data_IF_741823897975
#
_entry.id   IF_741823897975
#
_cell.length_a   1.000
_cell.length_b   1.000
_cell.length_c   1.000
_cell.angle_alpha   90.00
_cell.angle_beta   90.00
_cell.angle_gamma   90.00
#
_symmetry.space_group_name_H-M   'P 1'
#
loop_
_entity.id
_entity.type
_entity.pdbx_description
1 polymer ?
#
# COMPACT_ATOMS: atom_id res chain seq x y z
N UNK A 1 30.68 -18.24 -40.32
CA UNK A 1 29.01 -18.49 -39.23
C UNK A 1 29.45 -19.62 -38.03
N UNK A 2 29.94 -20.65 -37.74
CA UNK A 2 30.06 -21.24 -36.19
C UNK A 2 30.49 -20.25 -34.85
N UNK A 3 31.54 -19.46 -34.99
CA UNK A 3 31.75 -18.66 -34.16
C UNK A 3 30.90 -17.92 -33.44
N UNK A 4 30.08 -17.06 -34.03
CA UNK A 4 28.96 -16.23 -34.01
C UNK A 4 27.90 -16.58 -33.44
N UNK A 5 27.41 -17.69 -33.50
CA UNK A 5 26.35 -18.61 -32.77
C UNK A 5 26.75 -18.72 -31.36
N UNK A 6 27.89 -19.60 -31.50
CA UNK A 6 28.61 -19.91 -29.84
C UNK A 6 28.79 -19.04 -29.10
N UNK A 7 29.59 -17.36 -29.61
CA UNK A 7 29.11 -16.36 -28.99
C UNK A 7 27.83 -15.95 -28.43
N UNK A 8 26.87 -15.97 -29.29
CA UNK A 8 25.33 -15.56 -28.51
C UNK A 8 24.78 -16.48 -27.87
N UNK A 9 25.50 -17.60 -27.51
CA UNK A 9 24.93 -18.47 -26.37
C UNK A 9 25.43 -18.67 -24.79
N UNK A 10 26.82 -17.87 -25.19
CA UNK A 10 27.46 -17.78 -24.33
C UNK A 10 27.63 -16.63 -23.30
N UNK A 11 27.08 -15.69 -24.28
CA UNK A 11 26.44 -14.33 -23.77
C UNK A 11 24.85 -14.52 -23.31
N UNK A 12 24.56 -15.04 -23.68
CA UNK A 12 23.15 -15.20 -23.14
C UNK A 12 22.83 -16.03 -21.76
N UNK A 13 23.71 -16.78 -21.44
CA UNK A 13 24.57 -17.93 -20.14
C UNK A 13 24.99 -16.71 -19.37
N UNK A 14 25.80 -15.71 -19.65
CA UNK A 14 26.19 -14.59 -19.08
C UNK A 14 25.27 -13.71 -18.23
N UNK A 15 23.99 -13.24 -19.38
CA UNK A 15 22.55 -12.55 -18.40
C UNK A 15 22.01 -13.56 -17.72
N UNK A 16 21.99 -14.85 -18.19
CA UNK A 16 20.88 -15.66 -16.74
C UNK A 16 22.00 -15.51 -16.29
N UNK A 17 23.08 -15.44 -15.45
CA UNK A 17 24.12 -15.77 -14.65
C UNK A 17 23.37 -13.94 -13.79
N UNK A 18 23.14 -13.28 -14.62
CA UNK A 18 22.42 -11.83 -13.43
C UNK A 18 20.85 -11.65 -13.22
N UNK A 19 20.24 -12.68 -14.34
CA UNK A 19 18.49 -13.25 -13.77
C UNK A 19 18.91 -14.33 -12.27
N UNK A 20 19.72 -15.26 -12.14
CA UNK A 20 19.79 -15.55 -10.62
C UNK A 20 19.87 -14.94 -9.94
N UNK A 21 21.02 -14.19 -9.87
CA UNK A 21 21.32 -13.21 -8.68
C UNK A 21 20.31 -12.20 -8.43
N UNK A 22 19.56 -12.21 -9.12
CA UNK A 22 17.93 -10.96 -8.78
C UNK A 22 16.92 -11.90 -8.21
N UNK A 23 16.58 -13.13 -9.10
CA UNK A 23 15.83 -14.17 -8.49
C UNK A 23 16.46 -15.33 -7.05
N UNK A 24 17.41 -14.86 -6.57
CA UNK A 24 18.13 -15.23 -5.73
C UNK A 24 18.06 -14.53 -4.13
N UNK A 25 18.01 -12.99 -4.64
CA UNK A 25 17.92 -11.68 -4.18
C UNK A 25 16.48 -11.85 -3.58
N UNK A 26 15.94 -11.74 -4.79
CA UNK A 26 13.91 -11.56 -4.82
C UNK A 26 13.78 -12.89 -3.54
N UNK A 27 13.98 -14.12 -3.78
CA UNK A 27 13.77 -15.00 -2.80
C UNK A 27 14.26 -14.54 -1.22
N UNK A 28 15.58 -14.02 -1.14
CA UNK A 28 16.07 -14.03 -0.20
C UNK A 28 15.56 -12.88 0.73
N UNK A 29 14.86 -11.97 0.16
CA UNK A 29 14.22 -10.91 1.11
C UNK A 29 12.56 -11.06 1.10
N UNK A 30 11.98 -11.84 0.60
CA UNK A 30 10.64 -12.46 0.63
C UNK A 30 10.52 -12.93 2.01
N UNK A 31 11.68 -14.20 2.04
CA UNK A 31 11.61 -15.32 3.24
C UNK A 31 12.94 -14.64 3.60
N UNK A 32 13.06 -13.99 5.01
CA UNK A 32 14.06 -13.03 5.63
C UNK A 32 14.56 -14.42 6.01
N UNK A 33 15.80 -15.12 6.32
CA UNK A 33 16.12 -15.94 7.38
C UNK A 33 15.51 -15.43 8.80
N UNK A 34 15.19 -16.43 9.69
CA UNK A 34 14.30 -16.53 11.01
C UNK A 34 15.33 -15.36 12.44
N UNK A 35 16.21 -15.89 12.38
CA UNK A 35 17.21 -14.88 12.96
C UNK A 35 17.38 -13.08 12.91
N UNK A 36 17.24 -13.15 11.95
CA UNK A 36 16.69 -11.35 11.36
C UNK A 36 15.18 -11.37 11.45
N UNK A 37 14.33 -12.03 11.51
CA UNK A 37 12.84 -11.76 11.86
C UNK A 37 12.45 -11.74 13.19
N UNK A 38 12.94 -12.31 14.18
CA UNK A 38 12.97 -12.33 15.24
C UNK A 38 13.82 -11.62 16.78
N UNK A 39 13.53 -10.36 16.64
CA UNK A 39 14.02 -9.66 17.77
C UNK A 39 12.76 -9.51 18.72
N UNK A 40 13.16 -9.58 20.32
CA UNK A 40 11.78 -9.40 21.13
C UNK A 40 11.96 -7.73 20.50
N UNK A 41 10.16 -7.75 20.77
CA UNK A 41 9.77 -5.91 21.14
C UNK A 41 9.96 -5.90 22.73
N UNK A 42 11.10 -5.60 22.76
CA UNK A 42 11.32 -4.87 24.74
C UNK A 42 10.89 -3.97 24.72
N UNK A 43 9.74 -3.83 25.60
CA UNK A 43 9.05 -2.53 25.94
C UNK A 43 9.89 -1.56 26.80
N UNK A 44 10.88 -2.61 27.61
CA UNK A 44 11.22 -1.24 28.34
C UNK A 44 13.10 -1.15 27.89
N UNK A 45 12.89 0.08 27.26
CA UNK A 45 14.49 0.41 27.09
C UNK A 45 14.90 1.19 27.85
N UNK A 46 16.20 0.96 27.36
CA UNK A 46 17.19 1.72 28.66
C UNK A 46 17.89 2.76 28.28
N UNK A 47 18.51 3.97 28.95
CA UNK A 47 19.08 4.75 28.33
C UNK A 47 20.14 4.73 27.14
N UNK A 48 20.55 3.53 27.01
CA UNK A 48 21.88 2.81 26.69
C UNK A 48 21.61 2.52 25.41
N UNK A 49 20.28 1.57 25.18
CA UNK A 49 19.71 1.14 24.38
C UNK A 49 18.79 2.35 23.20
N UNK A 50 18.74 4.05 23.76
CA UNK A 50 18.16 4.53 23.13
C UNK A 50 19.41 4.95 22.32
N UNK A 51 20.09 5.40 23.05
CA UNK A 51 21.52 5.71 22.70
C UNK A 51 22.07 5.19 21.10
N UNK A 52 22.01 3.63 21.61
CA UNK A 52 22.14 2.73 19.99
C UNK A 52 21.48 2.47 19.08
N UNK A 53 19.81 2.86 19.37
CA UNK A 53 18.77 3.39 18.37
C UNK A 53 19.55 4.35 17.91
N UNK A 54 20.10 5.60 18.24
CA UNK A 54 20.19 6.99 17.91
C UNK A 54 20.97 6.55 16.84
N UNK A 55 22.39 5.88 16.79
CA UNK A 55 23.21 5.39 16.43
C UNK A 55 23.24 4.61 14.78
N UNK A 56 22.07 3.86 15.20
CA UNK A 56 21.35 2.92 13.77
C UNK A 56 21.34 3.52 13.00
N UNK A 57 19.78 4.86 13.95
CA UNK A 57 19.33 5.87 12.92
C UNK A 57 20.45 6.70 12.12
N UNK A 58 21.01 7.02 12.66
CA UNK A 58 22.51 8.23 11.90
C UNK A 58 23.01 7.64 10.89
N UNK A 59 23.05 5.83 11.25
CA UNK A 59 24.08 4.81 10.12
C UNK A 59 22.97 5.00 9.00
N UNK A 60 21.93 4.67 9.54
CA UNK A 60 20.64 4.37 8.20
C UNK A 60 20.43 5.41 7.32
N UNK A 61 20.10 6.87 8.07
CA UNK A 61 20.16 8.32 7.48
C UNK A 61 21.44 8.55 6.20
N UNK A 62 22.26 8.35 7.17
CA UNK A 62 23.91 9.05 6.45
C UNK A 62 24.50 7.79 5.27
N UNK A 63 24.37 6.84 5.56
CA UNK A 63 25.21 5.69 5.00
C UNK A 63 23.94 4.74 4.15
N UNK A 64 23.18 3.91 4.85
CA UNK A 64 22.64 2.83 4.14
C UNK A 64 21.53 3.38 3.37
N UNK A 65 20.73 4.27 3.38
CA UNK A 65 19.54 4.58 2.56
C UNK A 65 20.05 5.36 1.07
N UNK A 66 21.29 6.34 1.19
CA UNK A 66 21.86 6.82 0.14
C UNK A 66 22.47 5.97 -0.65
N UNK A 67 22.88 4.77 0.27
CA UNK A 67 23.74 4.18 -0.51
C UNK A 67 22.94 2.67 -1.57
N UNK A 68 21.89 2.39 -0.97
CA UNK A 68 20.79 2.00 -1.58
C UNK A 68 20.11 3.26 -2.97
N UNK A 69 20.19 4.10 -2.75
CA UNK A 69 19.56 5.37 -3.82
C UNK A 69 20.97 4.97 -4.63
N UNK A 70 21.83 5.18 -4.36
CA UNK A 70 23.14 5.25 -5.62
C UNK A 70 23.07 3.73 -6.56
N UNK A 71 22.96 2.58 -5.39
CA UNK A 71 22.99 1.51 -5.98
C UNK A 71 21.87 0.92 -7.52
N UNK A 72 20.85 1.41 -7.06
CA UNK A 72 19.85 1.43 -7.69
C UNK A 72 19.94 2.42 -8.79
N UNK A 73 19.94 3.64 -8.76
CA UNK A 73 20.29 4.78 -9.77
C UNK A 73 21.60 4.61 -10.38
N UNK A 74 22.52 3.36 -9.77
CA UNK A 74 23.53 3.22 -10.66
C UNK A 74 22.83 1.55 -11.69
N UNK A 75 22.23 0.63 -11.23
CA UNK A 75 21.27 -0.32 -11.92
C UNK A 75 20.53 0.47 -13.02
N UNK A 76 19.87 1.59 -12.78
CA UNK A 76 18.91 2.16 -13.76
C UNK A 76 19.84 2.64 -15.07
N UNK A 77 20.93 3.56 -14.71
CA UNK A 77 22.12 4.00 -15.53
C UNK A 77 22.75 2.54 -16.23
N UNK A 78 22.79 1.68 -15.80
CA UNK A 78 23.14 -0.16 -16.96
C UNK A 78 22.41 -0.25 -17.70
N UNK A 79 20.85 0.07 -17.45
CA UNK A 79 20.12 -0.22 -18.44
C UNK A 79 19.33 0.77 -19.46
N UNK A 80 19.53 2.02 -18.99
CA UNK A 80 19.90 3.28 -19.83
C UNK A 80 20.68 3.75 -21.09
N UNK A 81 22.34 3.40 -20.62
CA UNK A 81 22.86 3.56 -21.84
C UNK A 81 23.27 2.27 -22.67
N UNK A 82 22.27 1.37 -22.69
CA UNK A 82 21.94 0.24 -24.27
C UNK A 82 21.24 0.60 -24.99
N UNK A 83 22.02 0.83 -26.07
CA UNK A 83 21.86 1.06 -27.56
C UNK A 83 20.22 0.38 -28.03
N UNK A 84 19.09 1.02 -28.06
CA UNK A 84 17.91 0.78 -28.65
C UNK A 84 17.65 -0.21 -29.72
N UNK A 85 18.50 -0.65 -30.26
CA UNK A 85 18.16 -1.97 -31.19
C UNK A 85 18.67 -2.59 -31.20
N UNK A 86 19.83 -3.18 -30.20
CA UNK A 86 20.21 -4.91 -29.81
C UNK A 86 20.38 -4.26 -27.91
N UNK A 87 20.24 -4.17 -27.08
CA UNK A 87 20.29 -4.06 -25.59
C UNK A 87 21.27 -5.15 -25.51
N UNK A 88 22.05 -5.22 -24.99
CA UNK A 88 23.29 -5.89 -24.76
C UNK A 88 23.88 -5.64 -23.07
N UNK A 89 23.00 -5.41 -22.25
CA UNK A 89 23.25 -5.29 -20.88
C UNK A 89 25.13 -5.42 -20.33
N UNK A 90 25.60 -4.82 -19.27
CA UNK A 90 26.83 -5.14 -19.44
C UNK A 90 26.97 -5.82 -17.78
N UNK A 91 26.88 -7.13 -18.26
CA UNK A 91 26.76 -8.35 -17.49
C UNK A 91 27.97 -7.74 -15.62
N UNK A 92 29.37 -7.67 -16.30
CA UNK A 92 30.02 -7.36 -14.85
C UNK A 92 29.60 -6.32 -14.02
N UNK A 93 29.23 -5.12 -15.02
CA UNK A 93 28.63 -4.11 -14.05
C UNK A 93 27.47 -4.55 -13.65
N UNK A 94 26.78 -4.95 -13.86
CA UNK A 94 25.41 -5.53 -13.17
C UNK A 94 25.85 -6.19 -12.44
N UNK A 95 26.42 -7.25 -12.29
CA UNK A 95 26.71 -7.83 -11.17
C UNK A 95 27.26 -7.72 -10.21
N UNK A 96 28.60 -6.87 -10.07
CA UNK A 96 29.22 -5.53 -9.70
C UNK A 96 28.18 -4.81 -8.58
N UNK A 97 27.15 -4.12 -9.04
CA UNK A 97 26.23 -3.23 -8.49
C UNK A 97 25.35 -3.82 -7.58
N UNK A 98 24.93 -5.45 -8.05
CA UNK A 98 23.61 -6.23 -7.42
C UNK A 98 24.40 -6.67 -5.78
N UNK A 99 25.67 -7.08 -6.21
CA UNK A 99 26.71 -7.48 -5.07
C UNK A 99 26.33 -6.40 -3.80
N UNK A 100 26.78 -5.01 -4.02
CA UNK A 100 26.87 -3.98 -3.49
C UNK A 100 25.36 -4.01 -2.79
N UNK A 101 24.44 -3.84 -3.90
CA UNK A 101 22.94 -3.60 -3.21
C UNK A 101 22.95 -4.93 -2.03
N UNK A 102 22.90 -5.92 -2.45
CA UNK A 102 22.36 -7.13 -1.95
C UNK A 102 22.92 -7.15 -0.29
N UNK A 103 24.33 -6.46 -0.40
CA UNK A 103 24.91 -6.05 0.88
C UNK A 103 24.82 -5.19 1.80
N UNK A 104 24.11 -4.18 0.85
CA UNK A 104 23.79 -2.85 1.53
C UNK A 104 22.13 -2.97 2.08
N UNK A 105 21.40 -4.12 1.16
CA UNK A 105 19.65 -4.75 1.42
C UNK A 105 19.69 -5.18 2.88
N UNK A 106 21.30 -6.15 2.89
CA UNK A 106 21.00 -7.32 4.18
C UNK A 106 21.47 -6.56 5.25
N UNK A 107 22.51 -5.19 5.33
CA UNK A 107 22.97 -4.73 6.47
C UNK A 107 21.46 -3.88 6.88
N UNK A 108 20.57 -3.08 5.89
CA UNK A 108 19.31 -2.68 6.17
C UNK A 108 17.99 -3.21 6.84
N UNK A 109 17.92 -4.86 6.19
CA UNK A 109 16.95 -5.17 6.94
C UNK A 109 17.81 -5.85 8.91
N UNK A 110 18.63 -6.18 8.94
CA UNK A 110 18.92 -6.80 10.49
C UNK A 110 18.54 -5.28 11.34
N UNK A 111 18.57 -3.87 10.78
CA UNK A 111 17.91 -2.99 11.28
C UNK A 111 16.45 -2.75 11.81
N UNK A 112 15.69 -3.58 10.90
CA UNK A 112 14.49 -4.04 11.04
C UNK A 112 13.71 -3.14 10.16
N UNK A 113 14.14 -2.40 8.97
CA UNK A 113 13.47 -1.62 8.05
C UNK A 113 13.31 -2.82 6.73
N UNK A 114 12.15 -3.45 7.31
CA UNK A 114 11.75 -4.52 6.19
C UNK A 114 10.95 -4.13 4.95
N UNK A 115 10.18 -3.22 5.19
CA UNK A 115 9.69 -2.66 3.98
C UNK A 115 10.18 -1.86 3.20
N UNK A 116 11.72 -1.27 3.00
CA UNK A 116 12.27 -0.65 2.16
C UNK A 116 12.65 -1.59 1.31
N UNK A 117 13.08 -2.67 2.11
CA UNK A 117 14.32 -3.88 1.45
C UNK A 117 13.38 -4.57 0.78
N UNK A 118 11.74 -5.46 1.18
CA UNK A 118 11.10 -5.56 0.49
C UNK A 118 10.38 -4.56 -1.01
N UNK A 119 10.11 -3.60 -0.71
CA UNK A 119 9.52 -2.94 -1.76
C UNK A 119 10.79 -3.07 -2.76
N UNK A 120 12.14 -2.79 -2.41
CA UNK A 120 12.67 -2.70 -3.36
C UNK A 120 13.10 -4.38 -3.86
N UNK A 121 13.13 -5.23 -3.01
CA UNK A 121 12.78 -6.72 -3.72
C UNK A 121 12.25 -7.34 -4.77
N UNK A 122 10.75 -6.88 -3.89
CA UNK A 122 9.70 -7.80 -4.82
C UNK A 122 8.92 -6.54 -6.13
N UNK A 123 9.64 -5.43 -5.96
CA UNK A 123 9.38 -4.41 -7.16
C UNK A 123 10.48 -4.54 -8.11
N UNK A 124 11.75 -4.03 -7.72
CA UNK A 124 12.12 -3.03 -8.48
C UNK A 124 13.28 -4.82 -9.40
N UNK A 125 13.81 -5.64 -8.24
CA UNK A 125 14.49 -6.32 -8.77
C UNK A 125 13.86 -7.45 -9.97
N UNK A 126 12.56 -7.73 -9.16
CA UNK A 126 11.98 -8.88 -10.31
C UNK A 126 11.68 -7.79 -12.15
N UNK A 127 11.37 -6.63 -11.67
CA UNK A 127 11.40 -6.45 -13.06
C UNK A 127 12.97 -6.17 -13.46
N UNK A 128 14.01 -5.98 -12.98
CA UNK A 128 15.32 -6.34 -13.45
C UNK A 128 15.18 -7.70 -14.21
N UNK A 129 15.00 -8.61 -13.06
CA UNK A 129 15.02 -10.31 -13.59
C UNK A 129 14.45 -10.48 -14.70
N UNK A 130 12.85 -9.87 -14.97
CA UNK A 130 12.14 -9.72 -16.12
C UNK A 130 13.05 -8.83 -17.61
N UNK A 131 13.37 -8.44 -17.16
CA UNK A 131 13.96 -7.30 -18.30
C UNK A 131 15.54 -8.21 -19.22
N UNK A 132 16.07 -8.56 -17.69
CA UNK A 132 17.66 -9.75 -18.24
C UNK A 132 17.21 -11.01 -19.27
N UNK A 133 16.20 -11.34 -18.42
CA UNK A 133 15.40 -12.58 -19.10
C UNK A 133 15.38 -12.74 -20.78
N UNK A 134 14.43 -11.34 -20.64
CA UNK A 134 13.35 -10.87 -22.17
C UNK A 134 14.63 -10.73 -22.87
N UNK A 135 16.22 -10.02 -22.51
CA UNK A 135 17.21 -9.80 -23.32
C UNK A 135 18.20 -11.01 -23.41
N UNK A 136 18.08 -12.10 -23.09
CA UNK A 136 18.47 -13.61 -23.29
C UNK A 136 18.13 -14.10 -24.08
N UNK A 137 16.63 -14.12 -24.03
CA UNK A 137 15.91 -15.01 -24.96
C UNK A 137 15.81 -14.20 -26.26
N UNK A 138 15.83 -12.99 -26.30
CA UNK A 138 16.24 -12.31 -27.84
C UNK A 138 16.73 -12.99 -28.65
N UNK A 139 18.09 -12.97 -27.89
CA UNK A 139 19.70 -13.47 -28.40
C UNK A 139 19.48 -15.12 -29.09
N UNK A 140 18.62 -15.80 -28.53
CA UNK A 140 18.55 -17.06 -28.68
C UNK A 140 17.27 -17.43 -29.52
N UNK A 141 16.06 -16.27 -30.13
CA UNK A 141 15.20 -16.89 -30.65
C UNK A 141 15.57 -16.39 -32.39
N UNK A 142 14.77 -17.08 -33.17
CA UNK A 142 14.85 -16.28 -35.04
C UNK A 142 14.11 -15.22 -34.90
N UNK A 143 13.23 -14.81 -34.28
CA UNK A 143 12.15 -13.79 -34.12
C UNK A 143 12.03 -13.28 -33.01
N UNK A 144 13.29 -12.13 -32.45
CA UNK A 144 12.88 -11.86 -31.37
C UNK A 144 12.35 -10.59 -30.85
N UNK A 145 11.34 -10.18 -31.89
CA UNK A 145 10.56 -8.49 -31.96
C UNK A 145 9.61 -8.89 -30.62
N UNK A 146 9.08 -10.36 -30.20
CA UNK A 146 8.40 -10.06 -28.93
C UNK A 146 8.97 -9.33 -28.06
N UNK A 147 10.32 -10.22 -27.76
CA UNK A 147 11.14 -10.30 -26.63
C UNK A 147 11.81 -9.02 -26.19
N UNK A 148 12.03 -8.36 -27.51
CA UNK A 148 11.98 -7.23 -27.52
C UNK A 148 11.29 -5.72 -26.86
N UNK A 149 10.17 -6.08 -27.20
CA UNK A 149 8.86 -5.41 -26.99
C UNK A 149 8.69 -5.54 -24.98
N UNK A 150 8.71 -6.58 -24.90
CA UNK A 150 8.88 -7.27 -23.70
C UNK A 150 10.11 -6.51 -22.60
N UNK A 151 11.37 -6.15 -23.33
CA UNK A 151 12.31 -6.02 -22.65
C UNK A 151 12.42 -4.35 -22.69
N UNK A 152 12.11 -3.93 -23.34
CA UNK A 152 11.28 -2.49 -23.64
C UNK A 152 10.24 -1.85 -22.38
N UNK A 153 9.37 -2.58 -22.43
CA UNK A 153 8.17 -2.59 -21.56
C UNK A 153 8.87 -2.27 -20.06
N UNK A 154 9.58 -3.67 -20.09
CA UNK A 154 10.29 -3.79 -18.34
C UNK A 154 11.30 -2.61 -17.91
N UNK A 155 12.32 -1.99 -19.01
CA UNK A 155 12.62 -0.99 -19.05
C UNK A 155 12.05 0.55 -18.75
N UNK A 156 10.99 0.71 -18.95
CA UNK A 156 10.10 1.21 -18.79
C UNK A 156 9.50 1.22 -17.11
N UNK A 157 9.22 -0.09 -17.08
CA UNK A 157 9.11 -0.62 -15.54
C UNK A 157 9.91 0.17 -14.39
N UNK A 158 10.97 -0.70 -14.76
CA UNK A 158 12.15 0.00 -13.99
C UNK A 158 12.28 1.68 -13.58
N UNK A 159 12.90 2.35 -14.98
CA UNK A 159 12.36 3.87 -14.71
C UNK A 159 11.54 4.43 -13.90
N UNK A 160 9.83 4.00 -13.78
CA UNK A 160 9.17 4.12 -12.69
C UNK A 160 9.19 3.67 -11.43
N UNK A 161 9.57 2.36 -11.06
CA UNK A 161 9.63 2.02 -9.82
C UNK A 161 11.58 2.13 -9.46
N UNK A 162 11.95 2.47 -10.04
CA UNK A 162 13.22 3.40 -9.53
C UNK A 162 12.93 3.98 -8.96
N UNK A 163 12.57 5.58 -9.88
CA UNK A 163 11.75 6.97 -9.33
C UNK A 163 11.01 6.87 -7.78
N UNK A 164 9.91 5.87 -8.06
CA UNK A 164 9.23 5.38 -6.75
C UNK A 164 10.61 5.44 -5.28
N UNK A 165 11.60 4.01 -5.14
CA UNK A 165 12.44 3.69 -4.40
C UNK A 165 13.01 5.12 -4.31
N UNK A 166 13.62 5.96 -5.13
CA UNK A 166 14.54 7.13 -4.56
C UNK A 166 13.63 7.51 -3.79
N UNK A 167 12.59 8.60 -4.62
CA UNK A 167 11.52 9.38 -3.66
C UNK A 167 10.95 8.66 -2.42
N UNK A 168 10.91 7.06 -2.08
CA UNK A 168 10.43 6.88 -0.57
C UNK A 168 11.47 6.94 -0.12
N UNK A 169 13.27 6.83 -0.41
CA UNK A 169 13.94 6.87 0.31
C UNK A 169 14.24 8.37 0.67
N UNK A 170 13.79 9.07 0.20
CA UNK A 170 13.88 10.98 0.55
C UNK A 170 13.24 10.59 1.43
N UNK A 171 12.00 10.26 1.42
CA UNK A 171 10.94 10.89 2.42
C UNK A 171 11.31 9.95 3.69
N UNK A 172 11.70 8.81 3.78
CA UNK A 172 12.11 8.30 4.81
C UNK A 172 13.46 9.09 5.44
N UNK A 173 14.39 9.62 4.65
CA UNK A 173 15.31 10.38 5.05
C UNK A 173 14.52 11.65 6.13
N UNK A 174 13.53 12.29 4.87
CA UNK A 174 13.29 13.22 5.55
C UNK A 174 12.60 13.12 6.70
N UNK A 175 11.39 11.92 7.14
CA UNK A 175 10.52 11.47 7.67
C UNK A 175 11.35 11.33 9.19
N UNK A 176 12.65 11.15 8.66
CA UNK A 176 13.59 10.48 9.98
C UNK A 176 14.38 11.34 10.98
N UNK A 177 14.71 12.26 9.87
CA UNK A 177 15.03 13.69 10.36
C UNK A 177 13.98 15.10 10.82
N UNK A 178 12.83 14.47 10.85
CA UNK A 178 11.43 15.16 11.32
C UNK A 178 11.53 14.93 12.99
N UNK A 179 11.10 16.11 13.62
CA UNK A 179 10.99 16.13 14.57
C UNK A 179 9.31 15.19 15.36
N UNK A 180 9.07 14.43 15.95
CA UNK A 180 7.99 13.42 16.48
C UNK A 180 6.66 14.39 16.38
N UNK A 181 6.50 15.65 16.26
CA UNK A 181 5.27 16.37 15.73
C UNK A 181 5.45 16.32 14.34
N UNK A 182 6.85 16.35 13.71
CA UNK A 182 6.66 16.24 11.91
C UNK A 182 6.13 14.94 11.34
N UNK A 183 6.21 14.02 12.65
CA UNK A 183 6.27 12.38 12.26
C UNK A 183 4.51 11.84 12.39
N UNK A 184 4.10 12.50 13.34
CA UNK A 184 2.70 12.67 13.96
C UNK A 184 1.60 13.36 12.70
N UNK A 185 2.64 14.61 11.99
CA UNK A 185 1.60 15.02 11.07
C UNK A 185 1.98 14.51 9.96
N UNK A 186 2.57 13.93 9.76
CA UNK A 186 2.86 13.09 8.10
C UNK A 186 2.11 12.25 8.37
N UNK A 187 1.94 11.26 9.51
CA UNK A 187 1.17 10.47 9.44
C UNK A 187 -0.30 10.35 9.56
N UNK A 188 -0.86 11.53 9.71
CA UNK A 188 -2.02 11.84 9.63
C UNK A 188 -2.72 13.09 8.23
N UNK A 189 -1.57 13.46 7.91
CA UNK A 189 -1.55 13.73 6.29
C UNK A 189 -1.61 12.59 5.25
N UNK A 190 -0.77 11.71 5.69
CA UNK A 190 -1.14 10.22 5.07
C UNK A 190 -2.39 9.19 4.81
N UNK A 191 -3.02 9.93 6.29
CA UNK A 191 -4.40 9.65 6.20
C UNK A 191 -6.05 10.37 5.75
N UNK A 192 -5.16 11.68 5.87
CA UNK A 192 -6.22 12.72 4.80
C UNK A 192 -6.29 12.08 3.11
N UNK A 193 -5.00 12.06 2.78
CA UNK A 193 -4.75 11.15 0.98
C UNK A 193 -5.82 10.11 1.24
N UNK A 194 -5.31 9.09 2.24
CA UNK A 194 -6.40 7.68 2.22
C UNK A 194 -7.46 8.13 2.01
N UNK A 195 -8.13 8.84 3.33
CA UNK A 195 -9.64 9.17 3.10
C UNK A 195 -10.23 9.65 2.01
N UNK A 196 -9.38 10.60 1.33
CA UNK A 196 -9.91 11.09 -0.09
C UNK A 196 -9.66 10.36 -1.32
N UNK A 197 -9.04 9.35 -1.10
CA UNK A 197 -8.61 8.20 -2.28
C UNK A 197 -10.34 7.32 -2.08
N UNK A 198 -10.31 6.63 -1.05
CA UNK A 198 -11.78 6.07 -0.54
C UNK A 198 -12.56 6.55 -1.04
N UNK A 199 -12.60 8.24 -0.38
CA UNK A 199 -13.88 8.93 -1.26
C UNK A 199 -14.21 8.98 -2.85
N UNK A 200 -12.87 9.25 -3.18
CA UNK A 200 -13.28 9.11 -4.69
C UNK A 200 -13.96 7.66 -5.21
N UNK A 201 -12.75 6.58 -4.93
CA UNK A 201 -13.69 5.07 -5.24
C UNK A 201 -14.92 5.42 -5.12
N UNK A 202 -15.14 5.04 -3.74
CA UNK A 202 -16.72 5.15 -2.88
C UNK A 202 -17.81 6.10 -4.31
N UNK A 203 -17.39 7.61 -4.71
CA UNK A 203 -18.17 7.80 -5.33
C UNK A 203 -17.99 7.30 -6.77
N UNK A 204 -17.51 6.63 -7.66
CA UNK A 204 -17.23 5.97 -8.62
C UNK A 204 -18.09 4.54 -8.47
N UNK A 205 -17.77 3.84 -7.50
CA UNK A 205 -19.42 2.79 -6.92
C UNK A 205 -20.49 3.47 -7.22
N UNK A 206 -20.83 4.64 -6.10
CA UNK A 206 -21.87 4.81 -5.61
C UNK A 206 -22.85 5.36 -6.88
N UNK A 207 -21.88 5.67 -8.42
CA UNK A 207 -22.62 5.89 -9.89
C UNK A 207 -21.97 5.25 -10.88
N UNK A 208 -22.40 3.99 -10.93
CA UNK A 208 -21.64 3.30 -11.92
C UNK A 208 -22.46 3.92 -13.24
N UNK A 209 -23.15 4.56 -14.24
CA UNK A 209 -23.64 4.68 -15.29
C UNK A 209 -22.93 5.56 -15.74
N UNK A 210 -21.47 6.62 -14.54
CA UNK A 210 -20.69 7.26 -15.13
C UNK A 210 -19.12 6.55 -15.99
N UNK A 211 -19.27 5.48 -16.04
CA UNK A 211 -18.32 3.88 -16.38
C UNK A 211 -18.31 3.60 -17.96
N UNK A 212 -19.77 3.75 -18.26
CA UNK A 212 -20.41 2.87 -19.71
C UNK A 212 -19.81 3.88 -20.72
N UNK A 213 -18.59 3.84 -21.26
CA UNK A 213 -17.77 4.87 -21.85
C UNK A 213 -18.87 4.41 -23.47
N UNK A 214 -19.63 4.80 -24.35
CA UNK A 214 -20.41 4.37 -25.51
C UNK A 214 -19.65 3.52 -26.38
N UNK A 215 -18.46 3.35 -26.30
CA UNK A 215 -17.72 2.28 -26.68
C UNK A 215 -17.82 0.11 -26.32
N UNK A 216 -17.82 0.84 -25.16
CA UNK A 216 -17.76 -0.80 -24.85
C UNK A 216 -19.06 -1.20 -24.81
N UNK A 217 -20.04 -0.31 -24.53
CA UNK A 217 -21.54 -0.70 -24.92
C UNK A 217 -21.65 -1.53 -26.14
N UNK A 218 -20.93 -0.28 -27.50
CA UNK A 218 -20.83 -1.32 -28.68
C UNK A 218 -20.46 -2.59 -29.34
N UNK A 219 -19.06 -2.51 -28.15
CA UNK A 219 -17.94 -3.90 -28.27
C UNK A 219 -19.57 -5.19 -27.71
N UNK A 220 -20.26 -5.35 -26.86
CA UNK A 220 -20.87 -5.61 -26.29
C UNK A 220 -22.30 -6.34 -27.25
N UNK A 221 -22.63 -5.51 -28.23
CA UNK A 221 -23.60 -5.79 -28.64
C UNK A 221 -23.86 -5.95 -30.60
N UNK A 222 -22.10 -6.13 -31.00
CA UNK A 222 -21.80 -6.97 -31.72
C UNK A 222 -21.06 -7.94 -32.16
N UNK A 223 -21.14 -9.24 -31.07
CA UNK A 223 -20.88 -10.34 -31.35
C UNK A 223 -21.75 -11.20 -31.00
N UNK A 224 -23.45 -11.59 -31.23
CA UNK A 224 -24.89 -12.13 -31.15
C UNK A 224 -25.70 -11.99 -32.39
N UNK A 225 -25.11 -12.12 -33.57
CA UNK A 225 -26.30 -12.22 -34.42
C UNK A 225 -26.69 -13.39 -34.80
N UNK A 226 -26.54 -14.47 -33.84
CA UNK A 226 -26.83 -15.80 -34.33
C UNK A 226 -27.32 -16.87 -32.93
N UNK A 227 -27.43 -16.35 -31.87
CA UNK A 227 -27.64 -17.11 -30.53
C UNK A 227 -29.33 -16.54 -30.77
N UNK A 228 -29.92 -17.60 -29.41
CA UNK A 228 -31.17 -17.77 -29.53
C UNK A 228 -31.83 -16.53 -28.14
N UNK A 229 -32.80 -15.86 -28.33
CA UNK A 229 -33.10 -14.76 -27.41
C UNK A 229 -33.92 -14.95 -26.14
N UNK A 230 -33.66 -16.86 -25.99
CA UNK A 230 -34.27 -17.18 -24.79
C UNK A 230 -33.12 -17.68 -23.24
N UNK A 231 -31.67 -17.25 -23.37
CA UNK A 231 -30.86 -17.74 -22.46
C UNK A 231 -30.02 -16.79 -22.13
N UNK A 232 -30.06 -15.47 -22.44
CA UNK A 232 -30.01 -14.31 -21.94
C UNK A 232 -30.16 -13.68 -20.28
N UNK A 233 -31.62 -13.68 -20.51
CA UNK A 233 -32.10 -13.03 -19.33
C UNK A 233 -31.68 -13.48 -18.19
N UNK A 234 -31.14 -14.82 -17.88
CA UNK A 234 -30.59 -15.41 -16.14
C UNK A 234 -29.32 -14.84 -15.91
N UNK A 235 -28.71 -14.34 -17.00
CA UNK A 235 -27.02 -13.81 -15.96
C UNK A 235 -27.71 -12.26 -16.25
N UNK A 236 -27.99 -11.66 -16.50
CA UNK A 236 -27.96 -10.16 -16.51
C UNK A 236 -28.74 -9.30 -15.22
N UNK A 237 -29.70 -10.17 -14.23
CA UNK A 237 -30.19 -10.04 -13.29
C UNK A 237 -29.12 -10.17 -11.95
N UNK A 238 -28.25 -11.18 -12.30
CA UNK A 238 -27.25 -11.45 -10.52
C UNK A 238 -26.30 -10.34 -10.83
N UNK A 239 -26.34 -9.89 -11.63
CA UNK A 239 -24.95 -8.92 -12.04
C UNK A 239 -25.71 -7.24 -11.62
N UNK A 240 -26.61 -6.90 -11.72
CA UNK A 240 -27.29 -6.00 -12.03
C UNK A 240 -27.66 -5.54 -10.52
N UNK A 241 -28.19 -7.14 -9.84
CA UNK A 241 -28.82 -6.45 -8.27
C UNK A 241 -27.34 -6.34 -7.39
N UNK A 242 -26.18 -7.10 -7.59
CA UNK A 242 -24.75 -6.66 -6.91
C UNK A 242 -24.46 -5.49 -7.15
N UNK A 243 -24.63 -4.64 -8.47
CA UNK A 243 -24.27 -3.39 -8.71
C UNK A 243 -25.11 -2.34 -7.74
N UNK A 244 -26.33 -3.00 -8.03
CA UNK A 244 -26.81 -2.16 -6.83
C UNK A 244 -26.90 -1.95 -5.62
N UNK A 245 -26.38 -3.09 -4.99
CA UNK A 245 -26.11 -3.29 -3.84
C UNK A 245 -24.70 -2.70 -3.48
N UNK A 246 -23.68 -2.91 -4.15
CA UNK A 246 -22.50 -1.93 -4.34
C UNK A 246 -22.53 -0.97 -4.04
N UNK A 247 -23.37 0.23 -5.22
CA UNK A 247 -24.27 1.37 -5.06
C UNK A 247 -24.34 2.20 -3.53
N UNK A 248 -25.88 0.88 -3.29
CA UNK A 248 -26.18 1.56 -1.77
C UNK A 248 -24.94 1.03 -0.71
N UNK A 249 -24.09 0.42 -0.71
CA UNK A 249 -23.06 0.16 0.77
C UNK A 249 -22.64 1.41 -0.05
N UNK A 250 -22.15 1.51 -0.78
CA UNK A 250 -21.19 3.18 -0.98
C UNK A 250 -21.39 3.70 -0.80
N UNK A 251 -22.67 4.19 -1.53
CA UNK A 251 -23.77 5.86 -0.53
C UNK A 251 -23.40 5.60 0.75
N UNK A 252 -24.08 4.58 1.21
CA UNK A 252 -23.87 4.95 2.45
C UNK A 252 -23.00 4.91 3.45
N UNK A 253 -21.91 4.60 2.87
CA UNK A 253 -20.29 5.01 3.69
C UNK A 253 -19.75 5.83 3.44
N UNK A 254 -20.49 6.88 2.08
CA UNK A 254 -19.66 8.22 1.93
C UNK A 254 -19.73 9.19 3.19
N UNK A 255 -21.15 9.13 3.17
CA UNK A 255 -21.12 9.95 4.72
C UNK A 255 -20.42 9.64 6.13
N UNK A 256 -19.75 8.49 6.15
CA UNK A 256 -18.86 8.11 7.05
C UNK A 256 -17.69 8.38 6.74
N UNK A 257 -17.01 8.17 5.73
CA UNK A 257 -15.83 8.63 5.30
C UNK A 257 -15.41 10.24 5.79
N UNK A 258 -16.70 11.25 5.16
CA UNK A 258 -16.60 12.12 5.20
C UNK A 258 -16.38 13.07 6.58
N UNK A 259 -17.13 12.60 7.48
CA UNK A 259 -17.11 12.42 8.83
C UNK A 259 -15.69 12.18 9.69
N UNK A 260 -14.79 11.14 8.90
CA UNK A 260 -13.44 10.73 9.15
C UNK A 260 -12.93 11.71 8.72
N UNK A 261 -12.99 12.44 7.57
CA UNK A 261 -12.32 13.50 7.00
C UNK A 261 -12.18 14.74 7.58
N UNK A 262 -13.41 14.84 8.44
CA UNK A 262 -13.44 16.32 9.29
C UNK A 262 -12.67 15.82 10.42
N UNK A 263 -12.92 15.15 11.16
CA UNK A 263 -12.03 14.55 12.05
C UNK A 263 -10.65 14.99 12.25
N UNK A 264 -10.11 14.08 11.02
CA UNK A 264 -8.48 14.50 10.55
C UNK A 264 -8.07 15.11 10.63
N UNK A 265 -9.02 16.49 9.62
CA UNK A 265 -8.77 17.76 9.01
C UNK A 265 -8.70 19.07 10.46
N UNK A 266 -9.31 18.30 11.30
CA UNK A 266 -9.55 18.87 12.26
C UNK A 266 -8.01 18.53 13.35
N UNK A 267 -7.89 17.50 13.84
CA UNK A 267 -6.96 16.83 14.18
C UNK A 267 -5.32 17.42 13.58
N UNK A 268 -5.45 17.65 12.41
CA UNK A 268 -4.03 18.25 11.36
C UNK A 268 -4.08 19.48 11.63
N UNK A 269 -5.25 20.77 11.66
CA UNK A 269 -4.77 21.93 11.92
C UNK A 269 -4.69 22.56 13.88
N UNK A 270 -4.63 21.28 14.51
CA UNK A 270 -3.96 21.67 15.93
C UNK A 270 -2.77 21.48 15.85
N UNK A 271 -2.15 20.20 15.03
CA UNK A 271 -0.75 19.77 15.26
C UNK A 271 0.18 21.20 14.74
N UNK A 272 0.91 21.48 15.34
CA UNK A 272 1.98 22.98 14.81
C UNK A 272 2.26 22.62 13.89
N UNK A 273 2.71 23.48 12.95
CA UNK A 273 3.19 23.64 11.37
C UNK A 273 5.01 23.71 11.31
N UNK A 274 5.02 24.37 12.50
CA UNK A 274 6.95 24.37 12.57
C UNK A 274 6.88 25.37 14.26
N UNK A 275 7.94 24.68 15.16
CA UNK A 275 8.19 25.30 16.36
C UNK A 275 9.67 25.77 15.99
N UNK A 276 9.57 26.85 16.03
CA UNK A 276 10.63 27.78 15.43
C UNK A 276 12.19 28.05 16.01
N UNK A 277 12.16 27.22 17.68
CA UNK A 277 13.36 28.01 18.70
C UNK A 277 13.25 27.36 19.80
N UNK A 278 12.47 26.51 20.32
CA UNK A 278 12.61 25.49 21.47
C UNK A 278 12.81 24.25 20.88
N UNK A 279 13.71 23.41 22.06
CA UNK A 279 13.81 22.20 21.92
C UNK A 279 12.28 21.38 22.39
N UNK A 280 12.30 20.89 21.48
CA UNK A 280 10.56 19.71 21.30
C UNK A 280 10.77 19.18 22.39
N UNK A 281 9.94 19.16 23.71
CA UNK A 281 9.84 18.46 24.69
C UNK A 281 9.15 17.20 24.22
N UNK A 282 10.03 15.96 24.03
CA UNK A 282 10.17 15.01 23.09
C UNK A 282 8.95 13.81 23.45
N UNK A 283 7.87 14.18 22.41
CA UNK A 283 7.12 12.97 22.85
C UNK A 283 7.62 11.65 23.30
N UNK A 284 7.06 11.22 24.05
CA UNK A 284 7.89 9.65 24.19
C UNK A 284 7.02 9.02 23.36
N UNK A 285 7.87 7.86 22.85
CA UNK A 285 8.02 7.03 22.02
C UNK A 285 5.91 6.29 22.38
N UNK A 286 5.65 6.03 23.82
CA UNK A 286 4.49 5.26 23.64
C UNK A 286 3.19 6.35 23.49
N UNK A 287 3.47 8.07 23.81
CA UNK A 287 2.50 8.88 22.99
C UNK A 287 2.72 8.76 21.84
N UNK A 288 3.78 8.53 20.95
CA UNK A 288 4.16 8.13 19.39
C UNK A 288 3.04 6.83 18.81
N UNK A 289 3.51 6.18 19.75
CA UNK A 289 2.14 5.38 19.50
C UNK A 289 0.77 4.96 19.39
N UNK A 290 0.42 5.65 20.57
CA UNK A 290 -0.79 5.84 20.83
C UNK A 290 -1.50 7.18 19.84
N UNK A 291 -0.77 7.96 18.98
CA UNK A 291 -1.62 8.64 18.38
C UNK A 291 -1.26 8.37 16.66
N UNK A 292 -0.26 6.77 16.37
CA UNK A 292 -0.51 6.01 15.36
C UNK A 292 -1.23 5.25 15.46
N UNK A 293 -1.72 4.49 16.60
CA UNK A 293 -2.70 3.63 16.52
C UNK A 293 -4.51 4.34 16.27
N UNK A 294 -4.19 5.66 17.14
CA UNK A 294 -5.69 6.43 16.95
C UNK A 294 -5.97 6.64 15.46
N UNK A 295 -5.22 6.96 14.85
CA UNK A 295 -4.94 7.19 12.94
C UNK A 295 -5.25 5.64 12.69
N UNK A 296 -4.22 4.74 13.04
CA UNK A 296 -4.93 2.81 11.93
C UNK A 296 -6.31 2.64 12.60
N UNK A 297 -6.46 3.23 13.38
CA UNK A 297 -8.29 2.80 14.02
C UNK A 297 -9.22 3.23 13.46
N UNK A 298 -9.00 4.31 12.66
CA UNK A 298 -9.48 5.39 11.78
C UNK A 298 -9.86 4.65 10.64
N UNK A 299 -8.60 4.50 10.07
CA UNK A 299 -8.60 4.17 8.32
C UNK A 299 -8.70 2.86 8.09
N UNK A 300 -7.72 1.85 8.79
CA UNK A 300 -8.04 0.21 8.73
C UNK A 300 -9.13 0.14 8.38
N UNK A 301 -10.23 0.33 9.54
CA UNK A 301 -11.48 -0.43 9.08
C UNK A 301 -12.20 0.13 7.90
N UNK A 302 -11.72 1.28 7.70
CA UNK A 302 -12.47 2.42 6.42
C UNK A 302 -12.17 1.56 5.44
N UNK A 303 -10.65 1.23 5.01
CA UNK A 303 -10.33 0.58 3.94
C UNK A 303 -10.52 -0.94 3.86
N UNK A 304 -10.99 -1.71 4.73
CA UNK A 304 -11.85 -2.59 4.69
C UNK A 304 -13.30 -3.19 4.13
N UNK A 305 -13.93 -1.57 4.43
CA UNK A 305 -15.16 -1.57 4.31
C UNK A 305 -15.25 -1.22 2.80
N UNK A 306 -13.89 -0.64 2.06
CA UNK A 306 -13.78 -0.44 0.98
C UNK A 306 -13.25 -1.91 -0.02
N UNK A 307 -12.75 -2.70 0.61
CA UNK A 307 -11.88 -3.85 -0.07
C UNK A 307 -13.94 -4.71 0.23
N UNK A 308 -14.92 -4.32 1.25
CA UNK A 308 -15.57 -5.08 0.83
C UNK A 308 -16.78 -4.55 -0.48
N UNK A 309 -16.64 -3.54 -0.30
CA UNK A 309 -17.35 -3.03 -1.48
C UNK A 309 -16.84 -3.29 -2.59
N UNK A 310 -15.62 -3.35 -3.06
CA UNK A 310 -15.13 -3.93 -4.40
C UNK A 310 -15.80 -5.25 -4.53
N UNK A 311 -15.36 -5.98 -3.29
CA UNK A 311 -15.30 -7.71 -3.16
C UNK A 311 -16.88 -7.96 -3.81
N UNK A 312 -18.20 -6.93 -3.13
CA UNK A 312 -19.66 -7.27 -3.76
C UNK A 312 -19.50 -6.85 -5.01
N UNK A 313 -18.83 -6.50 -5.83
CA UNK A 313 -18.93 -6.12 -6.87
C UNK A 313 -18.83 -7.09 -8.10
N UNK A 314 -17.45 -7.68 -7.63
CA UNK A 314 -16.82 -8.47 -8.24
C UNK A 314 -17.39 -9.97 -8.45
N UNK A 315 -18.35 -10.42 -7.32
CA UNK A 315 -18.81 -12.14 -7.06
C UNK A 315 -20.07 -11.80 -7.96
N UNK A 316 -20.41 -10.87 -8.56
CA UNK A 316 -21.77 -11.03 -9.48
C UNK A 316 -22.70 -12.23 -9.34
N UNK A 317 -22.84 -12.47 -7.71
CA UNK A 317 -24.34 -13.34 -7.15
C UNK A 317 -24.92 -12.93 -6.48
N UNK A 318 -26.14 -13.27 -6.34
CA UNK A 318 -27.39 -12.63 -6.11
C UNK A 318 -27.41 -12.78 -4.43
N UNK A 319 -26.59 -13.47 -4.15
CA UNK A 319 -26.58 -13.55 -2.18
C UNK A 319 -25.08 -13.52 -2.10
N UNK A 320 -25.03 -12.99 -0.45
CA UNK A 320 -23.45 -12.98 -0.31
C UNK A 320 -23.40 -14.49 1.06
N UNK A 321 -22.25 -14.42 1.04
CA UNK A 321 -21.76 -15.22 2.06
C UNK A 321 -22.02 -14.89 3.31
N UNK A 322 -22.30 -15.82 4.49
CA UNK A 322 -22.59 -16.00 5.66
C UNK A 322 -21.37 -14.86 6.52
N UNK A 323 -20.13 -15.79 6.13
CA UNK A 323 -19.14 -15.06 6.50
C UNK A 323 -18.56 -14.43 6.07
N UNK A 324 -18.69 -13.51 5.15
CA UNK A 324 -18.56 -12.29 4.46
C UNK A 324 -19.39 -10.84 5.06
N UNK A 325 -20.66 -11.13 5.18
CA UNK A 325 -21.51 -10.41 5.78
C UNK A 325 -21.51 -10.32 7.24
N UNK A 326 -20.54 -11.35 7.92
CA UNK A 326 -20.56 -11.20 9.16
C UNK A 326 -19.68 -10.53 9.32
N UNK A 327 -18.19 -10.69 8.76
CA UNK A 327 -17.01 -9.75 8.83
C UNK A 327 -17.49 -8.40 8.19
N UNK A 328 -18.26 -7.98 7.71
CA UNK A 328 -18.29 -6.50 7.50
C UNK A 328 -19.15 -5.97 8.94
N UNK A 329 -19.93 -6.74 9.53
CA UNK A 329 -20.99 -6.05 10.60
C UNK A 329 -19.48 -6.23 12.03
N UNK A 330 -18.93 -6.89 11.42
CA UNK A 330 -17.81 -7.32 12.82
C UNK A 330 -16.74 -5.49 12.74
N UNK A 331 -16.32 -5.52 11.68
CA UNK A 331 -15.97 -4.48 11.13
C UNK A 331 -16.77 -2.84 11.08
N UNK A 332 -17.99 -2.94 11.21
CA UNK A 332 -18.72 -1.52 11.42
C UNK A 332 -18.97 -1.69 12.58
N UNK A 333 -19.36 -2.88 14.21
CA UNK A 333 -19.05 -2.61 15.09
C UNK A 333 -17.35 -1.52 15.72
N UNK A 334 -16.54 -2.16 14.75
CA UNK A 334 -15.63 -1.56 15.46
C UNK A 334 -15.40 -0.11 15.01
N UNK A 335 -15.93 0.30 13.78
CA UNK A 335 -16.01 1.80 13.62
C UNK A 335 -16.73 2.35 14.09
N UNK A 336 -18.06 2.19 14.65
CA UNK A 336 -18.77 2.55 15.87
C UNK A 336 -18.14 3.18 17.13
N UNK A 337 -17.38 2.46 18.19
CA UNK A 337 -16.46 2.50 19.23
C UNK A 337 -15.07 3.66 18.40
N UNK A 338 -14.92 3.75 17.48
CA UNK A 338 -13.78 4.50 16.79
C UNK A 338 -13.71 6.08 17.34
N UNK A 339 -14.69 6.46 16.88
CA UNK A 339 -14.68 8.26 17.22
C UNK A 339 -14.69 8.50 18.64
N UNK A 340 -15.17 7.82 19.65
CA UNK A 340 -15.01 7.92 21.08
C UNK A 340 -13.86 6.94 21.49
N UNK A 341 -12.94 6.30 21.34
CA UNK A 341 -11.71 5.70 21.50
C UNK A 341 -11.09 6.60 21.04
N UNK A 342 -10.73 7.35 19.59
CA UNK A 342 -10.14 8.10 19.17
C UNK A 342 -10.05 9.24 20.40
N UNK A 343 -10.90 10.41 20.75
CA UNK A 343 -11.30 11.02 21.20
C UNK A 343 -10.87 11.05 23.03
N UNK A 344 -10.79 9.66 23.44
CA UNK A 344 -10.60 9.20 24.78
C UNK A 344 -8.82 8.99 24.73
N UNK A 345 -8.17 9.39 23.86
CA UNK A 345 -6.78 8.94 23.37
C UNK A 345 -6.48 10.59 22.82
N UNK A 346 -6.95 11.17 22.20
CA UNK A 346 -5.95 12.40 21.79
C UNK A 346 -6.48 13.31 22.64
N UNK A 347 -7.43 13.76 23.18
CA UNK A 347 -7.76 14.69 24.08
C UNK A 347 -6.88 14.78 25.31
N UNK A 348 -6.79 14.09 25.84
CA UNK A 348 -6.26 13.96 27.13
C UNK A 348 -4.35 14.34 27.57
N UNK A 349 -3.96 14.16 25.87
CA UNK A 349 -2.67 13.42 26.01
C UNK A 349 -1.91 14.38 24.85
N UNK A 350 -3.10 14.88 23.39
CA UNK A 350 -2.66 15.80 22.69
C UNK A 350 -2.36 17.01 22.76
N UNK A 351 -3.82 17.31 23.82
CA UNK A 351 -3.81 18.96 24.01
C UNK A 351 -3.11 19.58 25.33
N UNK A 352 -2.40 18.87 26.20
CA UNK A 352 -1.31 19.53 27.29
C UNK A 352 0.05 18.94 26.32
N UNK A 353 0.31 18.62 25.53
CA UNK A 353 1.06 18.88 25.03
C UNK A 353 1.70 19.83 23.65
N UNK A 354 0.04 20.41 22.98
CA UNK A 354 0.28 21.46 22.01
C UNK A 354 0.15 22.87 22.58
N UNK A 355 -0.79 22.70 23.77
CA UNK A 355 -0.90 24.48 24.83
C UNK A 355 -0.11 24.79 25.86
N UNK A 356 0.40 23.44 26.11
CA UNK A 356 1.06 23.33 27.66
C UNK A 356 0.22 23.26 28.29
N UNK A 357 0.16 22.87 30.23
CA UNK A 357 -0.18 22.61 31.41
C UNK A 357 -1.31 23.25 31.60
N UNK A 358 -1.37 24.66 31.26
CA UNK A 358 -1.78 25.97 32.42
C UNK A 358 -2.97 26.47 31.55
N UNK A 359 -3.46 25.96 30.16
CA UNK A 359 -4.52 25.74 29.55
C UNK A 359 -5.40 24.66 29.83
N UNK A 360 -6.19 24.50 30.62
CA UNK A 360 -7.44 23.61 30.44
C UNK A 360 -8.32 23.66 29.14
N UNK A 361 -8.48 24.80 28.44
CA UNK A 361 -9.87 25.16 27.67
C UNK A 361 -9.68 24.27 26.38
N UNK A 362 -8.50 24.07 25.66
CA UNK A 362 -8.29 23.54 24.02
C UNK A 362 -8.83 22.02 24.69
N UNK A 363 -8.28 21.43 25.36
CA UNK A 363 -8.82 20.36 25.50
C UNK A 363 -10.37 19.68 25.96
N UNK A 364 -10.98 20.49 26.38
CA UNK A 364 -12.69 20.79 26.88
C UNK A 364 -13.28 21.36 25.59
N UNK A 365 -12.89 21.92 24.62
CA UNK A 365 -13.10 22.55 23.65
C UNK A 365 -13.29 21.35 22.53
N UNK A 366 -11.91 20.22 22.50
CA UNK A 366 -12.00 19.32 21.60
C UNK A 366 -12.95 18.38 21.90
N UNK A 367 -13.05 18.07 23.18
CA UNK A 367 -13.85 16.83 23.60
C UNK A 367 -15.32 16.71 23.05
N UNK A 368 -15.46 18.77 23.54
CA UNK A 368 -16.91 19.42 23.25
C UNK A 368 -17.23 19.40 21.76
N UNK A 369 -16.27 19.14 20.83
CA UNK A 369 -16.59 19.07 19.80
C UNK A 369 -16.88 17.69 18.97
N UNK A 370 -15.82 16.84 19.55
CA UNK A 370 -15.70 15.49 19.20
C UNK A 370 -17.52 14.70 19.46
N UNK A 371 -17.87 15.42 20.23
CA UNK A 371 -19.55 14.62 21.30
C UNK A 371 -20.54 15.23 19.86
N UNK A 372 -20.01 15.95 18.91
CA UNK A 372 -21.02 16.77 18.06
C UNK A 372 -20.76 15.92 16.64
N UNK A 373 -19.64 15.31 16.77
CA UNK A 373 -19.60 14.26 15.52
C UNK A 373 -20.28 12.61 16.06
N UNK A 374 -20.17 12.36 17.18
CA UNK A 374 -20.77 10.83 17.42
C UNK A 374 -22.23 10.99 17.35
N UNK A 375 -23.52 11.91 17.02
CA UNK A 375 -24.06 11.28 17.17
C UNK A 375 -24.90 11.30 14.95
N UNK A 376 -24.05 12.20 14.84
CA UNK A 376 -24.13 12.09 13.04
C UNK A 376 -23.38 10.64 12.57
N UNK A 377 -21.81 10.27 13.57
CA UNK A 377 -21.30 9.28 13.16
C UNK A 377 -22.01 7.56 13.34
N UNK A 378 -22.73 7.61 14.80
CA UNK A 378 -24.06 7.02 15.21
C UNK A 378 -24.59 6.32 14.34
N UNK A 379 -25.39 7.34 13.95
CA UNK A 379 -26.63 7.38 13.03
C UNK A 379 -26.01 7.02 11.73
N UNK A 380 -25.19 6.86 10.93
CA UNK A 380 -24.68 6.79 9.94
C UNK A 380 -24.10 5.17 9.82
N UNK A 381 -23.07 5.09 10.97
CA UNK A 381 -23.04 3.28 10.89
C UNK A 381 -23.98 2.66 11.56
N UNK A 382 -24.99 2.77 12.49
CA UNK A 382 -26.06 2.37 12.67
C UNK A 382 -27.02 1.99 10.99
N UNK A 383 -27.28 2.75 9.90
CA UNK A 383 -27.90 2.66 9.31
C UNK A 383 -26.80 1.78 8.00
N UNK A 384 -25.65 1.72 7.94
CA UNK A 384 -24.83 0.95 7.35
C UNK A 384 -24.92 -0.86 8.16
N UNK A 385 -25.15 -0.71 9.56
CA UNK A 385 -25.30 -2.19 10.12
C UNK A 385 -26.59 -2.55 9.70
N UNK A 386 -28.00 -1.80 9.74
CA UNK A 386 -29.03 -2.39 9.30
C UNK A 386 -29.04 -2.90 7.78
N UNK A 387 -28.10 -2.12 6.63
CA UNK A 387 -28.30 -2.55 5.64
C UNK A 387 -27.52 -3.46 5.42
N UNK A 388 -26.29 -3.68 5.78
CA UNK A 388 -25.28 -4.82 5.71
C UNK A 388 -26.61 -5.91 6.27
N UNK A 389 -27.03 -6.12 7.35
CA UNK A 389 -27.67 -6.86 7.93
C UNK A 389 -29.19 -7.41 6.93
N UNK A 390 -29.52 -6.74 5.84
CA UNK A 390 -30.76 -6.81 5.18
C UNK A 390 -30.11 -7.97 4.02
N UNK A 391 -29.08 -7.94 4.18
CA UNK A 391 -28.53 -9.04 2.72
C UNK A 391 -28.93 -10.35 3.12
N UNK A 392 -29.34 -10.65 2.12
CA UNK A 392 -30.35 -12.27 2.13
C UNK A 392 -28.75 -12.98 2.03
N UNK A 393 -28.51 -13.93 2.83
CA UNK A 393 -27.30 -14.93 2.73
C UNK A 393 -27.64 -15.97 2.56
N UNK A 394 -26.62 -16.60 1.37
CA UNK A 394 -26.53 -18.10 0.93
C UNK A 394 -26.79 -18.99 2.41
N UNK A 395 -28.01 -19.81 2.51
CA UNK A 395 -27.16 -21.12 3.64
C UNK A 395 -26.22 -21.85 2.86
N UNK A 396 -25.02 -22.06 3.67
CA UNK A 396 -23.85 -22.67 3.75
C UNK A 396 -24.91 -24.20 2.65
N UNK A 397 -24.35 -24.64 2.31
CA UNK A 397 -24.51 -26.45 1.37
C UNK A 397 -23.60 -26.88 2.58
N UNK A 398 -24.14 -27.18 3.60
CA UNK A 398 -23.06 -28.66 4.23
C UNK A 398 -22.80 -29.56 2.72
N UNK A 399 -21.57 -29.38 2.39
CA UNK A 399 -20.70 -30.26 1.62
C UNK A 399 -20.96 -31.72 3.13
N UNK A 400 -22.40 -32.70 2.68
CA UNK A 400 -22.28 -33.52 3.12
C UNK A 400 -21.17 -34.16 2.97
N UNK A 401 -20.09 -34.61 3.44
CA UNK A 401 -19.44 -36.02 3.90
C UNK A 401 -20.06 -36.93 2.99
N UNK A 402 -20.16 -37.49 2.45
CA UNK A 402 -19.86 -38.49 1.28
C UNK A 402 -18.74 -39.01 1.99
N UNK A 403 -18.85 -40.07 3.07
CA UNK A 403 -18.19 -41.28 3.26
C UNK A 403 -18.52 -42.22 2.69
#
# INVERSE_FOLDING_TARGET
>A
MSNSAEELVKRSQEIYSVVRVFEDMNYKYEFPPADVASGPTDPDLTIEDMATKGEILRKLQSSLLPAIKEHVTSLLKSVEELEEEYPHPDVDLTLGISSDLDQTLMTTLRIKMDWIVSFVAESLLECYSTFMQSCAVAMMVTDPAWAWNQASKSRQDIHVLTAHVIDSIDDTIAWSLGSDWAIVRGDWLMALGEINFLLEHLMQHANPSLELTPDLARLTISSTEDADPSDHTYVETPRKAAMERTSEVANSTIPLVKLARILVTKLLRMIPKKRKSEPDPGINSETLELFHDAFESIIRPLRDVMSSVQHIQWRSQATLDIDFRDCMLDLLNKLKNTLATTSTIVAPRLMPLLHGAEHASPASDFKAWSLTLEGPWDIVVDRLLNLVSSFKVEPQQQLAQEE
#
